data_IF_459038414680
#
_entry.id   IF_459038414680
#
_cell.length_a   1.000
_cell.length_b   1.000
_cell.length_c   1.000
_cell.angle_alpha   90.00
_cell.angle_beta   90.00
_cell.angle_gamma   90.00
#
_symmetry.space_group_name_H-M   'P 1'
#
loop_
_entity.id
_entity.type
_entity.pdbx_description
1 polymer ?
#
# COMPACT_ATOMS: atom_id res chain seq x y z
N UNK A 1 -11.26 -42.61 26.24
CA UNK A 1 -10.67 -41.52 27.12
C UNK A 1 -9.15 -40.58 26.63
N UNK A 2 -8.14 -41.86 26.72
CA UNK A 2 -6.63 -41.25 25.54
C UNK A 2 -6.93 -41.09 24.16
N UNK A 3 -7.60 -41.92 23.66
CA UNK A 3 -7.58 -41.32 22.05
C UNK A 3 -7.97 -40.03 21.80
N UNK A 4 -9.15 -39.15 22.42
CA UNK A 4 -9.66 -38.18 22.35
C UNK A 4 -8.62 -36.70 22.70
N UNK A 5 -8.04 -37.26 24.06
CA UNK A 5 -7.15 -36.18 24.40
C UNK A 5 -5.59 -35.77 23.63
N UNK A 6 -5.55 -36.84 23.28
CA UNK A 6 -4.01 -37.22 22.33
C UNK A 6 -4.31 -36.41 21.15
N UNK A 7 -5.48 -36.76 20.81
CA UNK A 7 -5.99 -35.86 19.63
C UNK A 7 -6.10 -33.96 19.46
N UNK A 8 -6.20 -33.88 20.79
CA UNK A 8 -6.33 -31.87 21.29
C UNK A 8 -4.83 -32.02 21.57
N UNK A 9 -4.02 -32.76 21.80
CA UNK A 9 -2.36 -32.21 22.42
C UNK A 9 -2.27 -32.04 20.63
N UNK A 10 -2.25 -33.19 19.74
CA UNK A 10 -1.97 -32.92 18.29
C UNK A 10 -2.29 -31.65 17.60
N UNK A 11 -3.40 -31.41 17.88
CA UNK A 11 -4.15 -30.34 16.98
C UNK A 11 -3.61 -28.78 17.94
N UNK A 12 -3.41 -29.03 19.44
CA UNK A 12 -2.50 -27.85 20.04
C UNK A 12 -1.00 -27.39 19.23
N UNK A 13 -0.41 -28.84 19.36
CA UNK A 13 1.09 -29.10 18.67
C UNK A 13 1.05 -27.88 17.30
N UNK A 14 -0.06 -28.65 16.57
CA UNK A 14 0.34 -28.31 15.03
C UNK A 14 -0.22 -26.50 15.11
N UNK A 15 -1.19 -26.09 16.06
CA UNK A 15 -1.47 -24.93 16.54
C UNK A 15 -0.08 -24.22 16.49
N UNK A 16 0.75 -24.17 17.39
CA UNK A 16 2.15 -23.94 17.91
C UNK A 16 2.88 -23.76 16.90
N UNK A 17 3.20 -25.10 15.93
CA UNK A 17 3.60 -25.14 15.03
C UNK A 17 3.47 -23.77 14.08
N UNK A 18 2.62 -23.89 13.37
CA UNK A 18 1.50 -23.02 12.47
C UNK A 18 2.02 -21.64 13.12
N UNK A 19 2.11 -21.08 14.29
CA UNK A 19 1.77 -19.79 14.60
C UNK A 19 3.34 -19.78 14.90
N UNK A 20 4.40 -20.19 15.10
CA UNK A 20 6.21 -20.00 15.18
C UNK A 20 6.23 -19.81 13.46
N UNK A 21 6.05 -20.70 12.69
CA UNK A 21 5.50 -20.70 11.05
C UNK A 21 5.71 -19.16 10.74
N UNK A 22 4.03 -18.84 10.65
CA UNK A 22 3.43 -17.42 10.52
C UNK A 22 4.54 -16.22 11.30
N UNK A 23 4.45 -16.10 12.02
CA UNK A 23 5.79 -15.48 12.75
C UNK A 23 7.08 -15.10 12.21
N UNK A 24 7.27 -15.86 11.83
CA UNK A 24 8.63 -16.18 11.16
C UNK A 24 8.39 -15.39 9.36
N UNK A 25 7.17 -16.13 9.00
CA UNK A 25 7.05 -15.59 7.92
C UNK A 25 6.98 -14.06 7.52
N UNK A 26 5.79 -13.39 8.60
CA UNK A 26 5.41 -12.33 8.53
C UNK A 26 6.89 -11.02 9.01
N UNK A 27 7.86 -12.14 9.56
CA UNK A 27 9.00 -11.10 9.79
C UNK A 27 9.59 -10.70 8.77
N UNK A 28 9.62 -12.00 7.82
CA UNK A 28 10.41 -11.88 6.38
C UNK A 28 9.36 -10.79 5.59
N UNK A 29 8.52 -11.00 5.65
CA UNK A 29 7.66 -10.20 5.27
C UNK A 29 7.95 -8.40 5.05
N UNK A 30 8.01 -8.14 6.58
CA UNK A 30 8.57 -6.88 6.84
C UNK A 30 10.30 -6.75 6.38
N UNK A 31 11.00 -8.16 6.88
CA UNK A 31 12.01 -6.95 5.78
C UNK A 31 11.89 -6.82 4.58
N UNK A 32 11.47 -7.38 3.74
CA UNK A 32 11.28 -7.25 2.64
C UNK A 32 10.39 -5.71 2.42
N UNK A 33 9.52 -5.47 3.04
CA UNK A 33 8.45 -4.61 2.88
C UNK A 33 9.79 -3.24 3.04
N UNK A 34 10.49 -3.10 3.97
CA UNK A 34 10.94 -2.15 4.63
C UNK A 34 12.39 -1.97 3.15
N UNK A 35 12.59 -3.03 2.85
CA UNK A 35 13.85 -3.13 1.75
C UNK A 35 13.10 -2.41 0.30
N UNK A 36 12.14 -2.93 0.29
CA UNK A 36 11.43 -2.85 -0.90
C UNK A 36 11.05 -1.03 -1.00
N UNK A 37 10.28 -0.39 -0.09
CA UNK A 37 9.80 1.02 0.11
C UNK A 37 11.20 1.75 0.25
N UNK A 38 12.60 1.33 0.69
CA UNK A 38 13.47 2.54 0.21
C UNK A 38 13.72 2.29 -1.02
N UNK A 39 13.79 0.90 -1.57
CA UNK A 39 13.88 1.15 -3.33
C UNK A 39 13.59 1.82 -3.93
N UNK A 40 12.20 2.06 -3.22
CA UNK A 40 11.31 2.44 -4.37
C UNK A 40 11.20 4.25 -4.47
N UNK A 41 11.68 4.43 -2.95
CA UNK A 41 12.12 5.99 -2.99
C UNK A 41 12.43 6.86 -4.20
N UNK A 42 13.60 6.66 -4.79
CA UNK A 42 14.04 7.40 -5.84
C UNK A 42 12.97 7.58 -6.99
N UNK A 43 12.33 6.25 -6.96
CA UNK A 43 11.35 6.62 -7.89
C UNK A 43 9.78 7.48 -7.26
N UNK A 44 9.44 6.96 -6.61
CA UNK A 44 8.53 8.42 -6.21
C UNK A 44 9.16 9.66 -6.22
N UNK A 45 10.56 10.01 -5.88
CA UNK A 45 10.96 11.34 -6.03
C UNK A 45 10.88 11.99 -7.08
N UNK A 46 11.24 11.07 -8.32
CA UNK A 46 11.34 11.69 -9.91
C UNK A 46 10.09 11.71 -10.40
N UNK A 47 8.93 11.40 -9.66
CA UNK A 47 7.65 11.54 -9.90
C UNK A 47 6.96 12.72 -9.34
N UNK A 48 7.27 12.86 -8.24
CA UNK A 48 7.10 14.44 -7.44
C UNK A 48 7.80 15.21 -8.00
N UNK A 49 8.94 15.67 -8.21
CA UNK A 49 9.38 16.18 -9.34
C UNK A 49 8.90 16.97 -10.54
N UNK A 50 8.40 16.08 -11.32
CA UNK A 50 7.61 15.74 -12.44
C UNK A 50 6.69 16.70 -12.48
N UNK A 51 5.81 16.18 -11.55
CA UNK A 51 4.18 16.65 -11.21
C UNK A 51 4.55 18.06 -10.77
N UNK A 52 5.45 18.41 -9.85
CA UNK A 52 5.85 19.77 -9.53
C UNK A 52 6.03 21.00 -10.55
N UNK A 53 6.93 20.36 -11.89
CA UNK A 53 7.56 20.81 -13.03
C UNK A 53 6.00 21.62 -13.44
N UNK A 54 5.32 20.95 -13.14
CA UNK A 54 3.76 21.03 -13.77
C UNK A 54 2.43 21.67 -12.88
N UNK A 55 3.28 22.15 -12.03
CA UNK A 55 2.13 23.10 -11.11
C UNK A 55 1.34 21.97 -9.97
N UNK A 56 1.44 21.04 -10.30
CA UNK A 56 0.22 19.91 -9.41
C UNK A 56 0.84 19.84 -8.11
N UNK A 57 -0.18 20.11 -7.04
CA UNK A 57 -0.11 20.24 -5.69
C UNK A 57 0.35 18.79 -5.54
N UNK A 58 1.49 18.28 -4.91
CA UNK A 58 1.44 16.83 -4.65
C UNK A 58 2.19 17.00 -2.91
N UNK A 59 1.91 15.99 -2.43
CA UNK A 59 2.07 15.45 -1.14
C UNK A 59 2.65 14.45 -0.95
N UNK A 60 4.11 13.88 -1.29
CA UNK A 60 4.97 12.90 -0.88
C UNK A 60 4.84 12.06 0.76
N UNK A 61 4.95 11.11 1.38
CA UNK A 61 5.06 11.10 2.46
C UNK A 61 6.19 9.34 2.37
N UNK A 62 6.75 8.90 3.09
CA UNK A 62 7.36 8.47 3.16
C UNK A 62 8.33 7.58 4.62
N UNK A 63 7.97 6.76 5.12
CA UNK A 63 8.31 5.49 6.75
C UNK A 63 8.81 4.65 6.03
N UNK A 64 9.69 3.82 7.05
CA UNK A 64 10.21 2.13 6.82
C UNK A 64 8.70 1.33 6.69
N UNK A 65 7.72 1.44 6.85
CA UNK A 65 6.28 0.64 6.89
C UNK A 65 5.56 1.38 5.41
N UNK A 66 5.77 2.20 5.00
CA UNK A 66 4.70 2.89 4.19
C UNK A 66 5.44 3.39 3.39
N UNK A 67 4.88 4.25 2.04
CA UNK A 67 5.65 5.17 0.80
C UNK A 67 3.99 5.51 0.78
N UNK A 68 3.78 7.13 0.28
CA UNK A 68 2.23 7.65 -0.26
C UNK A 68 2.79 8.82 -1.26
N UNK A 69 1.67 9.27 -2.08
CA UNK A 69 1.56 10.62 -3.19
C UNK A 69 0.17 10.66 -3.34
N UNK A 70 0.36 11.91 -2.17
CA UNK A 70 -1.29 11.92 -2.48
C UNK A 70 -1.15 13.66 -3.13
N UNK A 71 -2.30 14.08 -4.76
CA UNK A 71 -2.61 14.77 -5.33
C UNK A 71 -3.70 15.45 -5.02
N UNK A 72 -3.54 16.78 -4.69
CA UNK A 72 -4.95 17.73 -4.53
C UNK A 72 -5.41 18.55 -5.04
N UNK A 73 -6.55 18.87 -5.67
CA UNK A 73 -7.44 19.68 -6.52
C UNK A 73 -7.83 21.04 -5.86
N UNK A 74 -8.03 22.13 -6.96
CA UNK A 74 -7.89 23.45 -6.20
C UNK A 74 -9.12 23.74 -5.42
N UNK A 75 -10.51 22.97 -5.13
CA UNK A 75 -11.03 23.23 -4.29
C UNK A 75 -10.89 21.67 -2.80
N UNK A 76 -9.67 21.37 -3.18
CA UNK A 76 -9.21 20.57 -1.98
C UNK A 76 -9.32 19.25 -1.83
N UNK A 77 -10.53 18.60 -2.86
CA UNK A 77 -10.28 17.67 -2.89
C UNK A 77 -9.17 16.60 -3.43
N UNK A 78 -9.20 15.55 -2.98
CA UNK A 78 -7.65 14.62 -3.31
C UNK A 78 -7.80 13.48 -4.33
N UNK A 79 -6.47 12.67 -4.60
CA UNK A 79 -6.49 11.09 -5.10
C UNK A 79 -5.32 10.85 -4.21
N UNK A 80 -5.26 9.77 -3.43
CA UNK A 80 -3.77 9.14 -2.76
C UNK A 80 -3.57 7.97 -2.74
N UNK A 81 -2.83 7.40 -2.71
CA UNK A 81 -2.19 6.44 -3.23
C UNK A 81 -0.99 5.95 -1.69
N UNK A 82 -1.40 4.83 -1.15
CA UNK A 82 -0.64 4.33 -0.05
C UNK A 82 -0.26 3.06 -0.44
N UNK A 83 0.73 2.90 -0.71
CA UNK A 83 1.54 1.51 -0.52
C UNK A 83 2.17 1.21 1.45
N UNK A 84 1.58 0.13 1.90
CA UNK A 84 1.98 0.11 3.45
C UNK A 84 2.20 -1.26 3.73
N UNK A 85 3.33 -1.66 4.84
CA UNK A 85 2.77 -3.34 5.18
C UNK A 85 1.88 -3.69 6.36
N UNK A 86 1.15 -4.42 5.61
CA UNK A 86 0.14 -4.89 6.76
C UNK A 86 0.37 -6.05 8.11
N UNK A 87 -0.54 -4.99 8.72
CA UNK A 87 0.08 -5.19 10.70
C UNK A 87 0.06 -6.90 10.68
N UNK A 88 -0.68 -7.78 10.20
CA UNK A 88 -0.76 -9.05 10.81
C UNK A 88 0.05 -9.89 9.93
N UNK A 89 -0.15 -9.73 8.62
CA UNK A 89 0.94 -11.04 7.89
C UNK A 89 2.15 -9.93 7.32
N UNK A 90 2.15 -8.60 7.48
CA UNK A 90 3.73 -8.04 7.33
C UNK A 90 3.75 -7.75 5.61
N UNK A 91 3.10 -7.94 4.78
CA UNK A 91 3.04 -8.16 3.51
C UNK A 91 2.85 -6.53 2.63
N UNK A 92 2.68 -6.49 1.66
CA UNK A 92 2.75 -4.80 0.99
C UNK A 92 1.45 -5.04 0.59
N UNK A 93 0.72 -3.96 0.56
CA UNK A 93 -0.82 -3.64 0.13
C UNK A 93 -0.94 -2.35 -0.62
N UNK A 94 -2.00 -2.15 -1.45
CA UNK A 94 -2.69 -0.56 -1.51
C UNK A 94 -3.85 -0.41 -0.88
N UNK A 95 -3.90 0.89 -1.05
CA UNK A 95 -5.29 1.55 -0.69
C UNK A 95 -5.12 3.12 -1.44
N UNK A 96 -6.30 3.66 -1.91
CA UNK A 96 -6.73 4.49 -2.32
C UNK A 96 -7.04 5.45 -1.60
N UNK A 97 -6.82 6.70 -1.26
CA UNK A 97 -8.13 7.69 -0.95
C UNK A 97 -8.15 8.49 -1.47
N UNK A 98 -9.42 8.85 -1.89
CA UNK A 98 -10.33 10.11 -2.58
C UNK A 98 -11.21 10.73 -2.45
N UNK A 99 -11.80 11.77 -2.73
CA UNK A 99 -13.03 13.15 -3.12
C UNK A 99 -13.65 12.61 -3.77
N UNK A 100 -14.69 12.06 -3.88
CA UNK A 100 -15.60 12.48 -5.22
C UNK A 100 -16.17 13.73 -5.26
N UNK A 101 -17.01 14.20 -6.31
CA UNK A 101 -17.18 15.22 -6.95
C UNK A 101 -18.55 16.28 -5.86
N UNK A 102 -19.11 15.53 -5.16
CA UNK A 102 -19.82 16.10 -3.77
C UNK A 102 -19.11 15.93 -2.17
N UNK A 103 -17.30 16.07 -2.42
CA UNK A 103 -17.09 16.57 -1.39
C UNK A 103 -16.54 15.17 -0.33
N UNK A 104 -17.00 14.25 -0.14
CA UNK A 104 -17.61 12.84 0.42
C UNK A 104 -15.84 12.10 0.11
N UNK A 105 -15.72 11.78 1.11
CA UNK A 105 -13.67 11.03 1.13
C UNK A 105 -14.10 9.43 1.03
N UNK A 106 -13.76 8.45 0.80
CA UNK A 106 -13.71 7.10 0.02
C UNK A 106 -12.66 6.62 0.29
N UNK A 107 -12.45 5.41 0.38
CA UNK A 107 -11.13 4.83 0.35
C UNK A 107 -11.67 3.23 0.00
N UNK A 108 -10.48 2.66 -0.88
CA UNK A 108 -10.32 1.27 -1.87
C UNK A 108 -9.16 0.47 -1.69
N UNK A 109 -9.34 -0.33 -1.98
CA UNK A 109 -8.29 -1.91 -2.50
C UNK A 109 -8.76 -2.48 -3.64
N UNK A 110 -7.77 -3.43 -4.19
CA UNK A 110 -7.87 -3.89 -4.86
C UNK A 110 -7.64 -5.43 -4.24
N UNK A 111 -7.55 -5.27 -2.84
CA UNK A 111 -7.12 -6.65 -2.47
C UNK A 111 -6.35 -7.46 -2.52
N UNK A 112 -5.20 -6.77 -3.09
CA UNK A 112 -3.80 -7.80 -3.40
C UNK A 112 -2.86 -7.21 -2.48
N UNK A 113 -2.03 -8.14 -2.23
CA UNK A 113 -1.13 -8.43 -1.28
C UNK A 113 0.03 -9.09 -1.59
N UNK A 114 1.23 -8.35 -1.71
CA UNK A 114 2.82 -8.80 -1.88
C UNK A 114 3.83 -9.31 -1.02
N UNK A 115 4.49 -10.14 -1.28
CA UNK A 115 5.85 -10.91 -0.81
C UNK A 115 7.11 -10.64 -1.63
N UNK A 116 8.22 -11.20 -1.46
CA UNK A 116 9.20 -11.05 -2.37
C UNK A 116 8.73 -11.78 -3.80
N UNK A 117 8.19 -13.02 -3.59
CA UNK A 117 7.95 -14.26 -4.58
C UNK A 117 7.16 -13.43 -5.73
N UNK A 118 6.02 -12.51 -5.31
CA UNK A 118 5.02 -11.66 -6.23
C UNK A 118 5.82 -10.53 -6.91
N UNK A 119 5.94 -9.76 -5.81
CA UNK A 119 6.29 -8.05 -5.93
C UNK A 119 7.28 -8.23 -7.34
N UNK A 120 6.99 -7.18 -7.95
CA UNK A 120 7.55 -6.07 -9.20
C UNK A 120 7.62 -4.76 -9.11
N UNK A 121 8.91 -4.53 -8.80
CA UNK A 121 8.47 -3.09 -8.72
C UNK A 121 8.12 -1.96 -9.55
N UNK A 122 7.86 -2.65 -10.76
CA UNK A 122 6.69 -1.66 -11.62
C UNK A 122 5.45 -1.58 -11.29
N UNK A 123 4.86 -2.71 -10.59
CA UNK A 123 3.30 -2.58 -9.77
C UNK A 123 3.49 -1.30 -9.27
N UNK A 124 4.19 -0.64 -8.71
CA UNK A 124 4.23 0.54 -8.01
C UNK A 124 3.99 1.57 -8.96
N UNK A 125 4.73 1.66 -10.14
CA UNK A 125 5.18 2.45 -11.00
C UNK A 125 3.51 3.02 -11.88
N UNK A 126 3.04 1.46 -12.43
CA UNK A 126 1.71 1.35 -12.85
C UNK A 126 0.65 2.10 -11.91
N UNK A 127 0.93 1.73 -10.55
CA UNK A 127 -0.41 2.33 -9.84
C UNK A 127 -0.24 4.08 -9.80
N UNK A 128 1.02 4.58 -9.22
CA UNK A 128 1.46 6.16 -9.19
C UNK A 128 0.60 6.48 -10.58
N UNK A 129 1.70 6.05 -11.85
CA UNK A 129 0.81 6.71 -13.44
C UNK A 129 -0.86 6.62 -13.40
N UNK A 130 -1.25 5.48 -12.89
CA UNK A 130 -2.82 5.33 -13.09
C UNK A 130 -3.39 6.65 -11.58
N UNK A 131 -3.13 6.51 -10.34
CA UNK A 131 -3.27 7.94 -9.57
C UNK A 131 -3.16 8.82 -10.70
N UNK A 132 -2.45 9.41 -10.86
CA UNK A 132 -2.02 10.70 -11.84
C UNK A 132 -2.97 10.74 -12.94
N UNK A 133 -3.20 9.68 -13.71
CA UNK A 133 -3.72 9.57 -14.76
C UNK A 133 -5.33 10.20 -14.52
N UNK A 134 -5.94 9.27 -13.41
CA UNK A 134 -7.31 9.47 -12.98
C UNK A 134 -7.21 10.63 -12.28
N UNK A 135 -6.27 11.56 -11.46
CA UNK A 135 -6.51 12.71 -11.16
C UNK A 135 -6.54 13.68 -12.19
N UNK A 136 -5.61 13.86 -13.49
CA UNK A 136 -6.13 15.07 -14.59
C UNK A 136 -7.05 14.79 -15.07
N UNK A 137 -7.72 13.46 -15.15
CA UNK A 137 -9.13 13.46 -15.41
C UNK A 137 -10.39 13.68 -15.16
N UNK A 138 -10.07 13.94 -13.31
CA UNK A 138 -11.20 14.73 -12.65
C UNK A 138 -10.86 15.82 -12.70
N UNK A 139 -9.85 16.50 -12.19
CA UNK A 139 -9.37 17.95 -12.21
C UNK A 139 -10.38 18.75 -12.74
N UNK A 140 -10.92 18.81 -13.86
CA UNK A 140 -11.89 19.78 -14.61
C UNK A 140 -12.81 19.88 -13.73
N UNK A 141 -13.87 18.71 -12.91
CA UNK A 141 -14.21 19.03 -11.96
C UNK A 141 -14.46 19.33 -10.67
N UNK A 142 -13.38 19.74 -10.42
CA UNK A 142 -12.87 20.23 -8.83
C UNK A 142 -12.53 21.86 -9.26
N UNK A 143 -12.13 22.32 -10.45
CA UNK A 143 -12.05 23.32 -10.65
C UNK A 143 -10.26 23.58 -11.15
N UNK A 144 -9.84 22.27 -11.20
CA UNK A 144 -8.32 22.16 -11.82
C UNK A 144 -7.06 21.31 -10.74
N UNK A 145 -6.08 21.78 -10.68
CA UNK A 145 -4.93 21.75 -9.48
C UNK A 145 -4.51 22.19 -9.57
#
# INVERSE_FOLDING_TARGET
>A
MTDFFSTIDNQIDKQQEAKNSKEAEKKNNEEFATKTINRLLPTLDEYVEQLKQRNINVKPFSNERSISLKLVYRDGGHNNLVMSTNFDTGRLEFRNYFTNDDGKNYESTDGSSYNENIWKDDIFKEKIEKLIRDFISYAPRHGGF
#
